data_IF_148961186301
#
_entry.id   IF_148961186301
#
_cell.length_a   1.000
_cell.length_b   1.000
_cell.length_c   1.000
_cell.angle_alpha   90.00
_cell.angle_beta   90.00
_cell.angle_gamma   90.00
#
_symmetry.space_group_name_H-M   'P 1'
#
loop_
_entity.id
_entity.type
_entity.pdbx_description
1 polymer ?
#
# COMPACT_ATOMS: atom_id res chain seq x y z
N UNK A 1 0.73 -10.57 -0.93
CA UNK A 1 -0.10 -11.24 0.29
C UNK A 1 -0.18 -10.67 1.25
N UNK A 2 -1.13 -11.08 2.35
CA UNK A 2 -1.94 -10.54 3.42
C UNK A 2 -0.70 -10.35 4.35
N UNK A 3 -0.23 -8.94 4.82
CA UNK A 3 0.85 -9.09 5.75
C UNK A 3 2.03 -9.27 5.38
N UNK A 4 2.67 -8.47 4.21
CA UNK A 4 3.65 -8.50 3.34
C UNK A 4 4.13 -6.99 3.57
N UNK A 5 3.44 -6.22 4.92
CA UNK A 5 3.89 -4.97 4.59
C UNK A 5 4.13 -5.00 6.58
N UNK A 6 3.87 -5.56 6.62
CA UNK A 6 3.62 -5.61 8.47
C UNK A 6 4.94 -5.57 9.26
N UNK A 7 6.09 -5.97 9.09
CA UNK A 7 7.27 -5.28 9.83
C UNK A 7 7.87 -3.92 9.09
N UNK A 8 7.39 -3.96 8.26
CA UNK A 8 7.32 -2.05 7.38
C UNK A 8 7.14 -0.72 8.30
N UNK A 9 6.60 -0.74 9.49
CA UNK A 9 6.32 0.06 10.15
C UNK A 9 6.99 1.60 10.24
N UNK A 10 8.21 1.50 9.51
CA UNK A 10 9.00 2.61 9.74
C UNK A 10 9.11 3.67 8.56
N UNK A 11 8.88 2.74 7.48
CA UNK A 11 8.27 2.85 5.74
C UNK A 11 7.99 4.06 5.57
N UNK A 12 8.70 5.24 5.43
CA UNK A 12 8.24 6.45 5.01
C UNK A 12 7.40 6.41 3.58
N UNK A 13 8.15 6.01 2.75
CA UNK A 13 7.94 6.38 1.23
C UNK A 13 8.04 4.30 0.68
N UNK A 14 6.68 4.53 -0.05
CA UNK A 14 6.56 3.23 -0.71
C UNK A 14 6.11 3.53 -2.49
N UNK A 15 6.70 3.16 -3.34
CA UNK A 15 6.82 3.32 -4.73
C UNK A 15 6.37 1.48 -5.23
N UNK A 16 5.32 1.45 -5.78
CA UNK A 16 4.50 -0.08 -6.21
C UNK A 16 3.79 0.71 -7.77
N UNK A 17 4.49 2.08 -8.44
CA UNK A 17 3.95 2.34 -9.33
C UNK A 17 4.36 1.64 -10.65
N UNK A 18 3.54 1.39 -11.86
CA UNK A 18 3.70 0.46 -12.94
C UNK A 18 4.29 -1.26 -13.03
N UNK A 19 2.88 -1.55 -12.02
CA UNK A 19 2.95 -2.86 -11.50
C UNK A 19 1.35 -3.52 -12.20
N UNK A 20 1.76 -4.75 -12.51
CA UNK A 20 -0.18 -5.20 -13.04
C UNK A 20 -1.03 -6.02 -11.62
N UNK A 21 -0.91 -5.04 -10.46
CA UNK A 21 -1.28 -4.90 -9.38
C UNK A 21 -2.92 -4.82 -10.09
N UNK A 22 -4.14 -5.81 -9.77
CA UNK A 22 -5.90 -5.60 -10.00
C UNK A 22 -6.54 -5.55 -8.57
N UNK A 23 -6.08 -6.10 -7.52
CA UNK A 23 -6.30 -5.76 -6.14
C UNK A 23 -5.38 -5.91 -5.42
N UNK A 24 -5.74 -5.26 -4.06
CA UNK A 24 -5.15 -4.87 -2.62
C UNK A 24 -5.86 -5.38 -1.33
N UNK A 25 -5.15 -6.58 -0.91
CA UNK A 25 -5.96 -6.88 0.20
C UNK A 25 -6.61 -5.58 1.36
N UNK A 26 -7.59 -5.95 1.47
CA UNK A 26 -8.14 -4.65 2.92
C UNK A 26 -7.08 -4.49 4.19
N UNK A 27 -6.75 -3.13 4.19
CA UNK A 27 -5.37 -2.99 5.35
C UNK A 27 -4.37 -3.28 5.27
N UNK A 28 -4.03 -3.71 4.02
CA UNK A 28 -2.52 -4.22 3.48
C UNK A 28 -1.47 -3.43 3.65
N UNK A 29 -1.78 -1.65 4.13
CA UNK A 29 -1.09 -0.59 4.83
C UNK A 29 -1.02 -0.49 6.25
N UNK A 30 -1.85 -1.24 6.83
CA UNK A 30 -2.42 -0.71 8.13
C UNK A 30 -1.67 -1.11 8.78
N UNK A 31 0.00 -1.48 8.97
CA UNK A 31 1.23 -1.40 10.27
C UNK A 31 2.11 -0.18 9.58
N UNK A 32 1.86 0.68 8.32
CA UNK A 32 3.03 1.28 7.40
C UNK A 32 2.67 2.99 8.42
N UNK A 33 2.52 2.57 9.65
CA UNK A 33 2.04 4.19 10.86
C UNK A 33 3.08 5.36 10.06
N UNK A 34 4.05 5.21 9.58
CA UNK A 34 5.32 6.35 9.18
C UNK A 34 5.05 6.58 7.74
N UNK A 35 3.95 5.84 7.07
CA UNK A 35 4.05 6.08 5.48
C UNK A 35 3.89 7.50 5.31
N UNK A 36 4.37 8.34 4.59
CA UNK A 36 4.43 9.60 4.14
C UNK A 36 3.88 10.40 2.55
N UNK A 37 4.08 8.46 1.47
CA UNK A 37 4.04 8.94 0.62
C UNK A 37 3.69 6.85 -0.20
N UNK A 38 2.80 7.39 -0.94
CA UNK A 38 2.59 5.71 -1.51
C UNK A 38 1.91 6.08 -3.11
N UNK A 39 2.77 5.58 -3.86
CA UNK A 39 2.52 5.74 -5.06
C UNK A 39 2.36 4.06 -6.08
N UNK A 40 0.79 4.03 -6.38
CA UNK A 40 0.05 3.08 -6.83
C UNK A 40 -0.36 2.76 -8.53
N UNK A 41 -0.05 4.28 -8.92
CA UNK A 41 -0.06 4.76 -10.43
C UNK A 41 0.32 3.90 -11.77
N UNK A 42 -0.61 3.58 -12.72
CA UNK A 42 -0.05 2.44 -13.69
C UNK A 42 -0.64 0.88 -13.15
N UNK A 43 -1.25 1.02 -12.02
CA UNK A 43 -1.54 -0.43 -11.86
C UNK A 43 -2.80 -0.57 -12.31
N UNK A 44 -3.88 -1.61 -12.29
CA UNK A 44 -5.29 -2.31 -12.86
C UNK A 44 -5.86 -2.01 -11.76
N UNK A 45 -5.77 -1.32 -10.71
CA UNK A 45 -6.38 -1.79 -9.73
C UNK A 45 -8.11 -0.75 -9.25
N UNK A 46 -8.81 -1.84 -9.31
CA UNK A 46 -10.60 -0.99 -9.60
C UNK A 46 -11.09 0.05 -8.27
N UNK A 47 -10.29 -0.10 -7.28
CA UNK A 47 -10.13 0.59 -6.05
C UNK A 47 -9.17 0.52 -5.32
N UNK A 48 -9.03 1.87 -4.32
CA UNK A 48 -7.45 1.75 -3.81
C UNK A 48 -8.20 1.05 -2.72
N UNK A 49 -7.10 0.79 -2.03
CA UNK A 49 -7.60 0.47 -0.30
C UNK A 49 -7.49 1.33 0.39
N UNK A 50 -8.85 1.35 1.19
CA UNK A 50 -9.17 2.20 2.54
C UNK A 50 -7.53 2.13 3.51
N UNK A 51 -6.83 3.39 3.26
CA UNK A 51 -5.88 3.42 4.10
C UNK A 51 -5.95 4.55 5.11
N UNK A 52 -5.81 4.02 6.22
CA UNK A 52 -5.98 4.59 7.41
C UNK A 52 -4.61 5.45 7.47
N UNK A 53 -4.53 6.75 7.50
CA UNK A 53 -3.26 6.70 7.53
C UNK A 53 -3.55 7.97 9.20
N UNK A 54 -3.31 7.08 10.34
CA UNK A 54 -3.31 8.17 11.62
C UNK A 54 -1.86 8.01 12.28
#
# INVERSE_FOLDING_TARGET
>A
PKGAFDRLGNLEILYMCCNKLTKMPSGAFAKLTRLKKLSLEQNQLKSVPRARFT
#
